data_IF_551961368116
#
_entry.id   IF_551961368116
#
_cell.length_a   1.000
_cell.length_b   1.000
_cell.length_c   1.000
_cell.angle_alpha   90.00
_cell.angle_beta   90.00
_cell.angle_gamma   90.00
#
_symmetry.space_group_name_H-M   'P 1'
#
loop_
_entity.id
_entity.type
_entity.pdbx_description
1 polymer ?
#
# COMPACT_ATOMS: atom_id res chain seq x y z
N UNK A 1 18.55 47.95 11.40
CA UNK A 1 17.02 47.27 11.78
C UNK A 1 17.26 46.31 10.84
N UNK A 2 17.25 45.27 10.59
CA UNK A 2 17.04 44.48 9.25
C UNK A 2 15.57 43.93 9.01
N UNK A 3 15.17 45.29 8.10
CA UNK A 3 13.82 44.49 7.78
C UNK A 3 13.62 43.59 6.53
N UNK A 4 13.20 41.84 7.32
CA UNK A 4 13.30 40.72 6.72
C UNK A 4 11.66 40.34 5.87
N UNK A 5 11.37 41.07 4.76
CA UNK A 5 10.25 40.98 4.13
C UNK A 5 10.29 39.38 3.35
N UNK A 6 9.26 38.60 4.19
CA UNK A 6 8.80 37.11 3.91
C UNK A 6 8.36 37.32 2.60
N UNK A 7 8.70 36.69 1.40
CA UNK A 7 7.80 36.55 0.45
C UNK A 7 7.32 35.47 0.38
N UNK A 8 5.72 35.74 0.46
CA UNK A 8 4.57 34.44 1.28
C UNK A 8 4.73 33.24 -0.36
N UNK A 9 4.90 33.66 -1.13
CA UNK A 9 5.13 32.55 -2.39
C UNK A 9 6.27 31.59 -2.22
N UNK A 10 7.45 32.12 -1.84
CA UNK A 10 8.74 31.60 -1.54
C UNK A 10 8.36 30.54 -0.02
N UNK A 11 7.26 30.32 0.54
CA UNK A 11 7.44 29.66 1.76
C UNK A 11 6.40 29.00 1.59
N UNK A 12 5.32 29.31 0.36
CA UNK A 12 4.58 28.54 0.05
C UNK A 12 5.20 27.39 -1.09
N UNK A 13 5.82 27.62 -1.72
CA UNK A 13 6.56 26.13 -2.73
C UNK A 13 7.43 25.61 -1.41
N UNK A 14 8.31 26.04 -0.44
CA UNK A 14 9.25 25.64 0.66
C UNK A 14 8.43 24.20 1.05
N UNK A 15 7.15 25.02 1.46
CA UNK A 15 5.94 23.75 2.17
C UNK A 15 5.35 22.80 1.68
N UNK A 16 5.38 23.05 0.02
CA UNK A 16 4.28 22.33 -1.10
C UNK A 16 5.55 21.16 -1.09
N UNK A 17 7.39 21.10 -1.29
CA UNK A 17 7.85 20.81 -1.50
C UNK A 17 8.51 20.13 -0.08
N UNK A 18 8.28 20.14 0.55
CA UNK A 18 8.56 19.35 1.86
C UNK A 18 7.55 18.57 2.26
N UNK A 19 6.01 18.69 1.65
CA UNK A 19 4.98 17.73 1.91
C UNK A 19 5.14 16.63 0.68
N UNK A 20 5.60 17.31 -0.40
CA UNK A 20 5.97 16.01 -1.73
C UNK A 20 6.98 15.22 -1.53
N UNK A 21 7.85 15.53 -0.58
CA UNK A 21 9.51 14.36 -0.18
C UNK A 21 8.53 13.90 1.25
N UNK A 22 7.68 14.33 1.80
CA UNK A 22 7.37 13.87 2.91
C UNK A 22 6.37 12.39 2.40
N UNK A 23 5.61 12.59 1.44
CA UNK A 23 4.57 11.86 0.78
C UNK A 23 5.43 10.95 0.13
N UNK A 24 6.26 11.03 -0.64
CA UNK A 24 7.67 10.13 -1.58
C UNK A 24 8.18 9.35 -0.67
N UNK A 25 8.62 9.76 0.63
CA UNK A 25 9.11 8.69 1.59
C UNK A 25 8.24 8.04 2.38
N UNK A 26 7.05 8.16 2.40
CA UNK A 26 5.77 7.49 2.86
C UNK A 26 5.52 6.33 1.78
N UNK A 27 5.65 6.34 0.76
CA UNK A 27 5.32 6.19 -0.53
C UNK A 27 6.16 5.10 -1.52
N UNK A 28 6.80 4.63 -0.49
CA UNK A 28 7.86 3.25 -0.87
C UNK A 28 7.38 2.25 -0.82
N UNK A 29 6.11 2.00 -1.93
CA UNK A 29 5.37 0.88 -1.96
C UNK A 29 6.58 -0.60 -2.13
N UNK A 30 6.24 -1.37 -1.47
CA UNK A 30 7.01 -2.90 -1.62
C UNK A 30 6.58 -3.65 -2.93
N UNK A 31 7.50 -4.17 -3.37
CA UNK A 31 7.51 -4.86 -4.79
C UNK A 31 6.37 -6.21 -3.93
N UNK A 32 7.07 -6.54 -3.03
CA UNK A 32 6.08 -7.66 -2.50
C UNK A 32 6.36 -7.70 -1.07
N UNK A 33 5.16 -8.33 -0.66
CA UNK A 33 4.32 -8.41 0.54
C UNK A 33 4.37 -10.03 1.28
N UNK A 34 5.07 -10.19 2.44
CA UNK A 34 4.74 -11.59 3.08
C UNK A 34 3.31 -11.62 3.88
N UNK A 35 3.61 -12.83 4.45
CA UNK A 35 2.04 -12.96 4.93
C UNK A 35 2.03 -12.12 6.39
N UNK A 36 2.82 -11.31 6.90
CA UNK A 36 2.55 -11.00 7.98
C UNK A 36 1.86 -9.27 7.23
N UNK A 37 2.60 -8.93 6.05
CA UNK A 37 1.79 -7.39 5.53
C UNK A 37 0.77 -7.54 4.85
N UNK A 38 0.66 -8.85 4.60
CA UNK A 38 -0.85 -8.87 3.72
C UNK A 38 -1.63 -9.00 4.71
N UNK A 39 -1.51 -9.31 6.50
CA UNK A 39 -2.68 -9.58 7.25
C UNK A 39 -2.77 -7.77 7.46
N UNK A 40 -1.45 -7.05 7.68
CA UNK A 40 -1.69 -5.44 7.79
C UNK A 40 -2.71 -4.83 6.91
N UNK A 41 -2.02 -5.08 5.83
CA UNK A 41 -2.78 -4.12 4.79
C UNK A 41 -4.02 -4.61 3.92
N UNK A 42 -4.93 -5.88 4.67
CA UNK A 42 -6.29 -6.39 4.47
C UNK A 42 -7.08 -6.34 6.10
N UNK A 43 -5.98 -5.83 6.97
CA UNK A 43 -6.98 -5.97 8.44
C UNK A 43 -7.67 -7.15 8.92
N UNK A 44 -7.02 -8.21 8.33
CA UNK A 44 -7.64 -9.55 8.50
C UNK A 44 -6.52 -10.64 9.14
N UNK A 45 -7.16 -11.72 9.84
CA UNK A 45 -6.56 -12.61 9.81
C UNK A 45 -6.32 -13.16 9.08
N UNK A 46 -5.13 -14.39 9.61
CA UNK A 46 -4.30 -15.77 8.39
C UNK A 46 -5.53 -16.45 7.98
N UNK A 47 -6.53 -16.73 9.21
CA UNK A 47 -7.64 -17.68 8.95
C UNK A 47 -8.45 -17.27 8.01
N UNK A 48 -8.53 -16.10 7.91
CA UNK A 48 -9.76 -15.62 7.51
C UNK A 48 -9.34 -14.99 5.89
N UNK A 49 -8.17 -14.92 5.56
CA UNK A 49 -7.34 -14.65 4.46
C UNK A 49 -7.72 -15.65 3.68
N UNK A 50 -7.21 -17.26 4.36
CA UNK A 50 -7.20 -18.32 3.77
C UNK A 50 -8.69 -19.25 3.34
N UNK A 51 -9.68 -18.79 4.09
CA UNK A 51 -10.56 -19.19 3.84
C UNK A 51 -11.63 -18.26 3.07
N UNK A 52 -10.97 -17.16 2.38
CA UNK A 52 -12.15 -15.62 1.79
C UNK A 52 -11.25 -16.08 0.35
N UNK A 53 -9.75 -15.90 0.30
CA UNK A 53 -9.21 -15.77 -1.49
C UNK A 53 -7.61 -16.25 -1.29
N UNK A 54 -7.22 -16.39 -0.11
CA UNK A 54 -5.70 -17.01 -0.27
C UNK A 54 -5.85 -18.34 -1.32
N UNK A 55 -6.51 -18.75 -1.19
CA UNK A 55 -6.52 -19.82 -2.22
C UNK A 55 -6.99 -19.98 -3.46
N UNK A 56 -7.68 -18.89 -3.71
CA UNK A 56 -8.02 -17.99 -5.27
C UNK A 56 -7.18 -18.29 -6.34
N UNK A 57 -7.05 -18.98 -7.72
CA UNK A 57 -5.34 -19.29 -8.78
C UNK A 57 -4.91 -17.89 -9.29
N UNK A 58 -6.25 -16.81 -8.91
CA UNK A 58 -6.04 -15.52 -9.26
C UNK A 58 -4.84 -14.45 -8.56
N UNK A 59 -5.45 -14.99 -7.52
CA UNK A 59 -4.59 -14.29 -6.50
C UNK A 59 -2.90 -14.67 -6.30
N UNK A 60 -2.33 -13.40 -6.65
CA UNK A 60 -0.88 -13.80 -7.03
C UNK A 60 0.21 -13.53 -6.27
N UNK A 61 0.30 -15.07 -5.24
CA UNK A 61 1.31 -15.34 -4.68
C UNK A 61 2.16 -16.82 -5.52
N UNK A 62 3.25 -16.52 -4.96
CA UNK A 62 4.15 -17.42 -4.89
C UNK A 62 4.92 -17.84 -3.87
N UNK A 63 5.25 -19.49 -3.57
CA UNK A 63 6.16 -19.82 -2.60
C UNK A 63 7.82 -19.69 -3.10
N UNK A 64 8.16 -18.87 -2.07
CA UNK A 64 9.74 -19.16 -2.51
C UNK A 64 10.86 -19.47 -1.77
N UNK A 65 11.13 -21.08 -1.21
CA UNK A 65 11.62 -21.72 0.01
C UNK A 65 10.76 -21.80 1.02
N UNK A 66 11.36 -21.23 2.01
CA UNK A 66 9.79 -21.40 3.77
C UNK A 66 8.73 -20.33 3.13
N UNK A 67 9.06 -19.21 2.57
CA UNK A 67 7.96 -18.03 2.66
C UNK A 67 6.86 -18.19 1.58
N UNK A 68 5.97 -16.91 1.85
CA UNK A 68 4.87 -16.97 0.66
C UNK A 68 5.21 -15.45 0.51
N UNK A 69 5.13 -14.75 -0.92
CA UNK A 69 5.65 -14.20 -1.65
C UNK A 69 4.52 -13.66 -2.53
N UNK A 70 3.69 -12.56 -2.35
CA UNK A 70 2.63 -11.83 -3.17
C UNK A 70 3.36 -10.46 -3.58
N UNK A 71 2.89 -10.43 -5.20
CA UNK A 71 3.37 -9.25 -5.79
C UNK A 71 2.38 -8.28 -5.55
N UNK A 72 3.05 -7.34 -4.63
CA UNK A 72 2.03 -6.07 -3.98
C UNK A 72 1.19 -5.98 -5.01
N UNK A 73 1.43 -4.86 -6.89
CA UNK A 73 0.72 -4.35 -7.56
C UNK A 73 -0.39 -4.98 -8.13
N UNK A 74 -0.26 -6.44 -8.51
CA UNK A 74 -1.14 -7.26 -9.00
C UNK A 74 -2.58 -7.86 -7.71
N UNK A 75 -1.71 -7.89 -6.68
CA UNK A 75 -2.15 -8.22 -5.00
C UNK A 75 -3.42 -6.98 -4.70
N UNK A 76 -3.52 -5.96 -4.57
CA UNK A 76 -4.08 -4.39 -4.75
C UNK A 76 -5.58 -4.50 -5.70
N UNK A 77 -5.02 -4.71 -6.83
CA UNK A 77 -5.91 -4.97 -8.26
C UNK A 77 -6.68 -6.26 -7.76
N UNK A 78 -6.21 -7.55 -7.73
CA UNK A 78 -7.13 -8.43 -6.94
C UNK A 78 -8.01 -8.46 -5.75
N UNK A 79 -7.47 -7.94 -4.67
CA UNK A 79 -8.73 -7.29 -3.73
C UNK A 79 -9.25 -6.39 -4.02
N UNK A 80 -9.31 -5.31 -4.67
CA UNK A 80 -10.38 -4.45 -4.93
C UNK A 80 -11.45 -5.35 -5.39
N UNK A 81 -10.89 -6.09 -6.70
CA UNK A 81 -12.40 -6.70 -7.67
C UNK A 81 -12.98 -8.07 -6.71
N UNK A 82 -12.45 -8.51 -5.69
CA UNK A 82 -12.88 -9.41 -4.87
C UNK A 82 -13.82 -9.14 -4.24
N UNK A 83 -13.30 -7.89 -3.68
CA UNK A 83 -14.50 -7.09 -2.68
C UNK A 83 -15.59 -6.89 -3.19
N UNK A 84 -15.56 -6.15 -4.49
CA UNK A 84 -17.02 -5.94 -4.99
C UNK A 84 -17.23 -7.40 -5.79
N UNK A 85 -16.72 -8.69 -6.13
CA UNK A 85 -17.54 -9.39 -6.61
C UNK A 85 -18.49 -9.62 -4.33
N UNK A 86 -17.63 -9.13 -3.56
CA UNK A 86 -18.68 -9.96 -2.25
C UNK A 86 -20.43 -9.02 -2.25
N UNK A 87 -20.14 -7.76 -2.78
CA UNK A 87 -21.45 -6.89 -2.66
C UNK A 87 -22.86 -7.55 -4.12
N UNK A 88 -22.13 -8.16 -4.76
CA UNK A 88 -23.47 -9.02 -5.71
C UNK A 88 -23.68 -10.86 -4.82
N UNK A 89 -23.18 -10.74 -3.88
CA UNK A 89 -24.07 -11.89 -2.94
C UNK A 89 -25.12 -11.96 -2.18
#
# INVERSE_FOLDING_TARGET
>A
MINVEIDENEVRELYLKTLREKIDEVDAELIFWDTKELKRRTCMSWNTIQKEFFFDPRFPKRKVGGKWYIYAPKAKEFLENWLFEQCNL
#
